data_IF_693707050298
#
_entry.id   IF_693707050298
#
_cell.length_a   1.000
_cell.length_b   1.000
_cell.length_c   1.000
_cell.angle_alpha   90.00
_cell.angle_beta   90.00
_cell.angle_gamma   90.00
#
_symmetry.space_group_name_H-M   'P 1'
#
loop_
_entity.id
_entity.type
_entity.pdbx_description
1 polymer ?
#
# COMPACT_ATOMS: atom_id res chain seq x y z
N UNK A 1 0.94 23.08 9.48
CA UNK A 1 2.17 22.26 9.88
C UNK A 1 3.30 21.43 8.76
N UNK A 2 4.27 22.40 8.31
CA UNK A 2 5.09 22.22 7.41
C UNK A 2 5.02 20.21 7.51
N UNK A 3 6.07 19.52 9.02
CA UNK A 3 6.37 18.69 9.13
C UNK A 3 5.35 17.27 8.54
N UNK A 4 4.08 17.64 8.74
CA UNK A 4 2.94 16.90 8.97
C UNK A 4 2.81 16.57 7.53
N UNK A 5 2.61 18.34 6.67
CA UNK A 5 2.83 17.46 5.19
C UNK A 5 3.69 16.81 4.89
N UNK A 6 5.28 16.47 4.85
CA UNK A 6 6.22 16.34 4.24
C UNK A 6 6.24 14.77 4.46
N UNK A 7 5.52 14.97 5.29
CA UNK A 7 5.76 13.01 6.30
C UNK A 7 4.53 12.52 5.41
N UNK A 8 3.54 13.35 5.35
CA UNK A 8 2.39 12.76 4.22
C UNK A 8 2.90 12.59 2.96
N UNK A 9 3.28 13.60 1.84
CA UNK A 9 4.24 13.31 1.07
C UNK A 9 5.11 12.04 0.64
N UNK A 10 5.94 12.01 1.59
CA UNK A 10 6.94 11.31 1.62
C UNK A 10 6.26 9.41 1.64
N UNK A 11 5.62 9.35 2.54
CA UNK A 11 4.37 8.34 2.42
C UNK A 11 3.31 8.05 0.77
N UNK A 12 3.18 9.23 1.09
CA UNK A 12 2.46 8.69 -0.75
C UNK A 12 3.12 8.24 -1.81
N UNK A 13 4.54 9.28 -1.97
CA UNK A 13 5.52 9.00 -2.86
C UNK A 13 5.84 7.39 -2.80
N UNK A 14 6.29 7.00 -1.93
CA UNK A 14 6.72 5.52 -1.41
C UNK A 14 5.55 4.27 -0.89
N UNK A 15 4.25 4.86 -0.71
CA UNK A 15 3.41 3.56 -0.99
C UNK A 15 2.94 2.84 -2.32
N UNK A 16 3.54 2.66 -3.26
CA UNK A 16 3.34 1.62 -4.31
C UNK A 16 4.76 0.83 -3.95
N UNK A 17 5.67 1.34 -3.25
CA UNK A 17 6.75 0.54 -2.96
C UNK A 17 6.79 -0.25 -2.04
N UNK A 18 5.75 0.15 -0.84
CA UNK A 18 5.49 -0.67 0.23
C UNK A 18 4.20 -1.70 0.32
N UNK A 19 3.58 -1.81 -0.62
CA UNK A 19 2.56 -2.60 -0.89
C UNK A 19 2.90 -3.44 -0.56
N UNK A 20 3.74 -4.54 -1.14
CA UNK A 20 4.25 -5.92 -0.15
C UNK A 20 4.55 -6.17 0.88
N UNK A 21 4.48 -4.79 1.54
CA UNK A 21 4.85 -5.23 3.58
C UNK A 21 3.45 -5.22 3.91
N UNK A 22 2.59 -4.51 2.85
CA UNK A 22 1.33 -3.89 3.51
C UNK A 22 -0.03 -4.96 3.34
N UNK A 23 0.31 -5.73 2.10
CA UNK A 23 -0.59 -6.39 1.86
C UNK A 23 0.24 -7.75 1.32
N UNK A 24 0.62 -8.70 2.55
CA UNK A 24 1.70 -9.47 2.33
C UNK A 24 1.60 -11.23 1.23
N UNK A 25 0.11 -10.87 1.10
CA UNK A 25 -0.14 -12.66 0.38
C UNK A 25 -1.36 -12.08 -0.91
N UNK A 26 -1.89 -13.50 -1.92
CA UNK A 26 -2.64 -13.08 -2.53
C UNK A 26 -4.22 -12.57 -2.00
N UNK A 27 -4.77 -12.77 -1.07
CA UNK A 27 -5.74 -12.61 0.03
C UNK A 27 -6.17 -11.05 0.46
N UNK A 28 -4.70 -10.81 0.48
CA UNK A 28 -4.37 -9.33 0.93
C UNK A 28 -5.05 -8.43 -0.14
N UNK A 29 -5.09 -8.80 -1.28
CA UNK A 29 -5.33 -7.90 -2.89
C UNK A 29 -6.64 -8.00 -2.98
N UNK A 30 -7.50 -9.08 -2.79
CA UNK A 30 -9.05 -9.08 -3.05
C UNK A 30 -9.77 -7.72 -2.27
N UNK A 31 -9.35 -7.74 -1.14
CA UNK A 31 -10.03 -6.39 -0.98
C UNK A 31 -10.14 -4.73 -1.58
N UNK A 32 -9.37 -4.73 -2.82
CA UNK A 32 -9.13 -3.85 -3.80
C UNK A 32 -10.45 -3.98 -4.89
N UNK A 33 -11.65 -3.92 -4.19
CA UNK A 33 -12.62 -3.85 -5.37
C UNK A 33 -13.45 -2.77 -5.08
N UNK A 34 -14.10 -2.65 -5.98
CA UNK A 34 -15.33 -1.48 -6.21
C UNK A 34 -16.28 -2.06 -5.00
N UNK A 35 -16.34 -0.87 -4.11
CA UNK A 35 -17.58 -1.06 -2.74
C UNK A 35 -16.83 -1.27 -1.88
N UNK A 36 -15.53 -1.94 -1.73
CA UNK A 36 -14.85 -2.53 -0.42
C UNK A 36 -14.23 -1.17 1.21
N UNK A 37 -14.22 0.10 0.04
CA UNK A 37 -13.77 1.28 1.09
C UNK A 37 -12.42 0.89 1.22
N UNK A 38 -11.56 0.24 0.64
CA UNK A 38 -10.16 0.29 0.18
C UNK A 38 -9.31 0.78 -0.47
N UNK A 39 -8.39 2.13 -0.07
CA UNK A 39 -8.11 3.22 -1.10
C UNK A 39 -7.18 2.70 -2.18
N UNK A 40 -7.39 2.99 -2.96
CA UNK A 40 -6.28 2.24 -4.23
C UNK A 40 -5.73 3.31 -5.11
N UNK A 41 -5.68 4.33 -4.66
CA UNK A 41 -4.41 5.45 -4.90
C UNK A 41 -3.83 6.15 -3.99
N UNK A 42 -2.53 6.65 -3.88
CA UNK A 42 -1.70 7.48 -3.45
C UNK A 42 -2.30 8.78 -3.13
N UNK A 43 -3.38 8.92 -2.08
CA UNK A 43 -4.17 10.29 -2.34
C UNK A 43 -4.29 10.22 -0.48
N UNK A 44 -3.90 11.71 -0.16
CA UNK A 44 -4.53 11.78 1.09
C UNK A 44 -5.76 12.72 1.22
N UNK A 45 -6.28 13.47 2.65
CA UNK A 45 -7.37 14.07 2.88
C UNK A 45 -7.62 14.13 4.52
N UNK A 46 -8.08 15.31 4.67
CA UNK A 46 -9.13 15.76 5.76
C UNK A 46 -10.28 15.23 6.53
N UNK A 47 -10.15 14.27 7.44
CA UNK A 47 -11.27 13.64 7.83
C UNK A 47 -11.77 12.78 7.03
N UNK A 48 -11.06 12.42 5.60
CA UNK A 48 -11.56 12.08 4.68
C UNK A 48 -11.88 10.06 4.53
N UNK A 49 -12.18 9.30 4.33
CA UNK A 49 -12.44 7.94 4.63
C UNK A 49 -11.72 7.44 3.39
N UNK A 50 -12.03 7.83 2.29
CA UNK A 50 -12.01 7.26 1.30
C UNK A 50 -9.99 7.45 -0.02
N UNK A 51 -9.64 8.09 1.14
CA UNK A 51 -8.15 8.46 0.96
C UNK A 51 -7.31 7.64 1.70
N UNK A 52 -6.01 6.89 1.21
CA UNK A 52 -4.92 6.21 1.74
C UNK A 52 -3.75 6.82 3.02
N UNK A 53 -4.12 7.96 2.93
CA UNK A 53 -3.68 8.99 4.20
C UNK A 53 -4.65 9.40 4.79
N UNK A 54 -5.31 9.50 6.06
CA UNK A 54 -6.96 10.20 6.56
C UNK A 54 -5.96 11.48 7.76
N UNK A 55 -6.16 12.25 7.30
CA UNK A 55 -5.91 13.28 9.00
C UNK A 55 -6.89 13.43 9.95
N UNK A 56 -7.22 12.61 10.75
CA UNK A 56 -8.02 12.87 11.76
C UNK A 56 -8.67 14.42 12.08
N UNK A 57 -9.77 14.99 12.00
CA UNK A 57 -10.10 16.37 12.75
C UNK A 57 -10.56 15.84 14.57
N UNK A 58 -9.61 16.77 15.42
CA UNK A 58 -10.21 16.84 16.65
C UNK A 58 -9.09 17.79 16.99
N UNK A 59 -8.42 17.84 18.34
CA UNK A 59 -8.00 18.26 19.25
C UNK A 59 -6.63 18.45 18.42
N UNK A 60 -6.03 19.44 18.79
CA UNK A 60 -4.41 19.76 18.23
C UNK A 60 -3.22 18.84 18.74
N UNK A 61 -3.80 17.98 19.84
CA UNK A 61 -3.05 17.55 20.24
C UNK A 61 -3.29 15.70 19.92
N UNK A 62 -4.68 15.70 19.09
CA UNK A 62 -5.10 14.64 18.59
C UNK A 62 -4.06 13.96 17.14
N UNK A 63 -4.02 15.31 16.09
CA UNK A 63 -3.65 15.56 14.76
C UNK A 63 -2.38 14.07 14.77
N UNK A 64 -2.55 13.65 13.74
CA UNK A 64 -1.98 12.29 13.28
C UNK A 64 -1.78 11.55 12.40
N UNK A 65 -1.12 11.06 11.61
CA UNK A 65 -1.31 10.58 10.37
C UNK A 65 -2.14 8.82 10.53
N UNK A 66 -3.06 8.86 9.59
CA UNK A 66 -4.50 7.44 9.96
C UNK A 66 -3.62 6.83 8.08
N UNK A 67 -2.90 5.55 8.43
CA UNK A 67 -2.59 4.97 7.35
C UNK A 67 -4.09 3.64 6.88
N UNK A 68 -4.82 3.77 6.46
CA UNK A 68 -5.75 2.92 5.79
C UNK A 68 -6.10 1.93 4.87
N UNK A 69 -4.47 2.02 4.21
CA UNK A 69 -3.83 0.89 3.03
C UNK A 69 -3.82 -0.68 3.48
N UNK A 70 -3.14 -0.52 4.88
CA UNK A 70 -2.57 -1.82 5.55
C UNK A 70 -3.92 -2.91 6.29
N UNK A 71 -3.50 -3.98 5.38
CA UNK A 71 -4.27 -5.03 5.90
C UNK A 71 -3.90 -5.65 7.26
N UNK A 72 -4.92 -6.54 8.24
CA UNK A 72 -4.74 -7.07 9.49
C UNK A 72 -3.19 -8.00 9.38
N UNK A 73 -3.37 -8.67 7.63
CA UNK A 73 -2.22 -9.64 7.72
C UNK A 73 -0.86 -9.27 7.57
N UNK A 74 -0.69 -8.02 7.71
CA UNK A 74 0.73 -7.43 7.42
C UNK A 74 1.41 -7.92 8.48
N UNK A 75 2.70 -8.47 8.39
CA UNK A 75 3.53 -8.07 9.79
C UNK A 75 3.74 -6.46 9.89
N UNK A 76 3.61 -6.24 11.72
CA UNK A 76 3.43 -4.81 12.23
C UNK A 76 4.83 -4.13 12.24
N UNK A 77 5.51 -4.89 12.17
CA UNK A 77 7.58 -4.51 12.11
C UNK A 77 7.76 -4.09 10.94
N UNK A 78 7.49 -4.61 9.67
CA UNK A 78 7.17 -4.27 8.43
C UNK A 78 6.83 -2.72 7.51
N UNK A 79 5.05 -3.47 7.92
CA UNK A 79 4.36 -2.08 8.18
C UNK A 79 5.33 -0.64 8.61
N UNK A 80 5.06 -0.45 9.98
CA UNK A 80 5.54 -0.11 10.82
C UNK A 80 6.92 0.74 10.33
N UNK A 81 7.85 -0.20 9.59
CA UNK A 81 9.48 0.37 9.53
C UNK A 81 9.26 1.22 8.14
N UNK A 82 8.24 0.73 7.15
CA UNK A 82 7.74 1.24 6.09
C UNK A 82 7.70 2.81 5.62
N UNK A 83 6.50 2.60 6.67
CA UNK A 83 5.79 3.83 6.63
C UNK A 83 6.74 4.83 7.38
N UNK A 84 7.33 4.38 8.38
CA UNK A 84 8.22 5.54 8.38
C UNK A 84 9.37 5.80 7.95
N UNK A 85 9.83 4.80 6.97
CA UNK A 85 10.61 5.20 5.68
C UNK A 85 10.15 6.49 4.85
N UNK A 86 9.19 6.01 4.74
CA UNK A 86 8.06 6.96 3.98
C UNK A 86 8.02 8.26 4.72
N UNK A 87 7.99 8.63 6.03
CA UNK A 87 7.81 9.66 6.73
C UNK A 87 9.15 10.37 6.52
N UNK A 88 9.87 9.83 6.93
CA UNK A 88 11.53 10.10 6.52
C UNK A 88 12.01 10.49 5.51
N UNK A 89 11.96 9.76 4.10
CA UNK A 89 12.44 10.33 3.04
C UNK A 89 11.45 11.57 2.49
N UNK A 90 9.95 11.83 3.30
CA UNK A 90 9.22 12.97 2.90
C UNK A 90 9.95 14.25 3.95
N UNK A 91 10.36 14.40 4.97
CA UNK A 91 10.73 15.10 6.03
C UNK A 91 12.25 15.28 5.75
N UNK A 92 13.17 14.13 5.01
CA UNK A 92 14.01 15.10 4.55
C UNK A 92 14.26 15.35 3.05
N UNK A 93 13.30 15.46 2.06
CA UNK A 93 13.73 16.03 1.05
C UNK A 93 12.20 16.71 0.95
N UNK A 94 11.57 17.43 1.80
CA UNK A 94 10.66 18.50 1.71
C UNK A 94 9.90 17.72 0.96
N UNK A 95 8.83 16.86 0.40
CA UNK A 95 7.68 16.55 -0.47
C UNK A 95 6.70 16.84 0.42
N UNK A 96 5.99 17.79 -0.90
CA UNK A 96 4.59 18.18 -0.64
C UNK A 96 3.47 16.91 -1.09
N UNK A 97 2.54 16.60 -0.22
CA UNK A 97 1.30 15.56 -0.81
C UNK A 97 0.53 15.90 -1.35
N UNK A 98 0.83 17.57 -2.23
CA UNK A 98 -0.18 17.71 -3.13
C UNK A 98 -1.62 18.30 -2.17
N UNK A 99 -2.49 18.56 -3.06
CA UNK A 99 -4.15 18.81 -2.37
C UNK A 99 -4.81 18.46 -1.66
N UNK A 100 -5.46 18.09 -0.39
CA UNK A 100 -5.99 17.15 0.00
C UNK A 100 -7.47 17.07 -0.96
N UNK A 101 -7.43 15.80 -0.97
CA UNK A 101 -8.96 15.38 -1.62
C UNK A 101 -10.23 15.88 -0.90
N UNK A 102 -10.70 16.08 -1.82
CA UNK A 102 -12.32 16.90 -1.05
C UNK A 102 -13.40 15.70 -1.72
N UNK A 103 -14.29 15.57 -1.30
CA UNK A 103 -15.48 14.18 -1.64
C UNK A 103 -14.32 13.03 -1.57
N UNK A 104 -15.43 12.06 -3.15
CA UNK A 104 -14.93 11.15 -2.77
C UNK A 104 -13.49 10.97 -4.04
N UNK A 105 -12.89 10.11 -3.49
CA UNK A 105 -11.57 10.00 -4.06
C UNK A 105 -11.55 8.89 -4.91
N UNK A 106 -12.45 8.01 -4.84
CA UNK A 106 -12.96 6.82 -6.01
C UNK A 106 -13.18 7.05 -6.82
N UNK A 107 -13.75 8.60 -7.16
CA UNK A 107 -14.57 9.37 -8.49
C UNK A 107 -13.32 10.39 -9.02
N UNK A 108 -12.32 10.34 -8.48
CA UNK A 108 -11.46 11.51 -9.03
C UNK A 108 -9.97 11.12 -8.96
N UNK A 109 -10.65 9.92 -8.69
CA UNK A 109 -8.28 9.47 -8.66
C UNK A 109 -8.86 8.00 -9.45
N UNK A 110 -7.58 8.08 -10.44
CA UNK A 110 -7.67 6.61 -10.80
C UNK A 110 -7.06 5.72 -9.89
N UNK A 111 -7.15 4.18 -10.13
CA UNK A 111 -6.35 3.26 -9.06
C UNK A 111 -4.91 3.06 -9.99
N UNK A 112 -4.14 3.44 -9.42
CA UNK A 112 -2.33 3.53 -9.22
C UNK A 112 -1.65 2.37 -8.40
N UNK A 113 -2.30 2.24 -7.04
CA UNK A 113 -1.89 1.19 -6.57
C UNK A 113 -1.47 -0.09 -7.41
N UNK A 114 -0.42 -1.20 -7.14
CA UNK A 114 -0.53 -2.34 -7.34
C UNK A 114 -1.55 -2.77 -6.80
N UNK A 115 -2.34 -3.77 -7.43
CA UNK A 115 -3.64 -4.46 -6.98
C UNK A 115 -3.66 -5.81 -7.04
N UNK A 116 -2.41 -6.39 -6.93
CA UNK A 116 -1.88 -7.86 -7.08
C UNK A 116 -0.34 -7.74 -6.23
N UNK A 117 -0.09 -8.63 -5.73
CA UNK A 117 1.43 -9.37 -5.43
C UNK A 117 2.59 -9.29 -6.39
N UNK A 118 2.19 -9.78 -7.45
CA UNK A 118 3.26 -9.97 -8.46
C UNK A 118 3.56 -8.43 -8.77
N UNK A 119 2.75 -7.31 -9.14
CA UNK A 119 3.13 -6.40 -9.07
C UNK A 119 3.71 -5.36 -8.03
N UNK A 120 3.15 -5.39 -6.87
CA UNK A 120 4.07 -5.14 -5.78
C UNK A 120 5.04 -5.50 -5.04
N UNK A 121 5.17 -6.75 -5.48
CA UNK A 121 6.85 -7.22 -5.31
C UNK A 121 7.80 -6.15 -6.29
N UNK A 122 7.48 -6.31 -7.42
CA UNK A 122 8.26 -5.75 -8.24
C UNK A 122 8.33 -4.11 -8.06
N UNK A 123 7.31 -3.41 -7.47
CA UNK A 123 7.90 -2.19 -6.86
C UNK A 123 8.24 -1.70 -5.24
N UNK A 124 8.66 -2.72 -4.77
CA UNK A 124 9.52 -2.96 -3.70
C UNK A 124 10.66 -3.14 -4.62
N UNK A 125 10.97 -4.20 -4.80
CA UNK A 125 12.63 -4.66 -5.52
C UNK A 125 12.96 -3.50 -6.23
N UNK A 126 12.21 -2.16 -7.08
CA UNK A 126 12.62 -1.78 -8.62
C UNK A 126 12.58 -0.06 -7.11
N UNK A 127 12.54 -0.40 -5.74
CA UNK A 127 12.45 1.00 -5.20
C UNK A 127 13.63 1.55 -4.50
N UNK A 128 14.51 2.10 -5.25
CA UNK A 128 16.12 2.71 -4.53
C UNK A 128 15.38 3.74 -3.06
N UNK A 129 14.09 3.96 -3.36
CA UNK A 129 13.96 4.61 -0.93
C UNK A 129 13.80 3.84 -0.58
N UNK A 130 13.43 2.31 -0.64
CA UNK A 130 12.47 1.51 0.03
C UNK A 130 14.62 1.08 0.84
N UNK A 131 15.13 0.48 -0.63
CA UNK A 131 16.18 -0.08 -0.85
C UNK A 131 17.74 1.13 0.15
N UNK A 132 16.97 2.46 0.64
CA UNK A 132 18.12 3.28 1.34
C UNK A 132 17.36 3.22 2.91
N UNK A 133 16.80 2.26 3.37
CA UNK A 133 16.03 2.27 4.64
C UNK A 133 15.73 0.76 5.38
N UNK A 134 15.84 -0.24 4.29
CA UNK A 134 15.56 -1.65 4.55
C UNK A 134 16.43 -1.93 3.70
N UNK A 135 17.54 -3.10 4.29
CA UNK A 135 18.91 -3.24 3.55
C UNK A 135 18.45 -4.12 2.53
N UNK A 136 19.17 -3.45 1.49
CA UNK A 136 18.51 -4.44 0.03
C UNK A 136 18.83 -6.21 -0.04
N UNK A 137 19.31 -6.36 0.60
CA UNK A 137 19.61 -7.90 0.93
C UNK A 137 18.67 -8.58 1.68
N UNK A 138 17.75 -8.00 2.31
CA UNK A 138 16.37 -8.46 3.09
C UNK A 138 15.88 -8.32 2.00
N UNK A 139 15.34 -7.44 1.30
CA UNK A 139 14.56 -7.18 0.53
C UNK A 139 14.51 -8.43 -0.39
N UNK A 140 15.58 -8.64 -1.26
CA UNK A 140 16.29 -9.73 -2.39
C UNK A 140 15.45 -10.61 -1.90
N UNK A 141 15.68 -11.34 -0.46
CA UNK A 141 14.99 -12.66 0.62
C UNK A 141 13.44 -12.60 0.04
N UNK A 142 12.87 -11.11 1.03
CA UNK A 142 11.61 -11.16 1.33
C UNK A 142 10.73 -11.46 -0.17
N UNK A 143 11.48 -10.69 -1.50
CA UNK A 143 10.69 -10.80 -2.86
C UNK A 143 10.75 -12.40 -3.43
N UNK A 144 12.01 -12.96 -2.92
CA UNK A 144 12.00 -14.12 -3.58
C UNK A 144 11.61 -15.39 -2.61
N UNK A 145 11.35 -15.15 -1.43
CA UNK A 145 10.07 -16.07 -0.45
C UNK A 145 8.79 -15.80 -1.33
N UNK A 146 8.68 -14.48 -0.95
CA UNK A 146 7.36 -13.45 -1.64
C UNK A 146 6.44 -14.38 -3.38
N UNK A 147 7.67 -14.42 -4.04
CA UNK A 147 7.17 -15.02 -5.53
C UNK A 147 7.04 -16.52 -5.45
N UNK A 148 8.26 -17.24 -4.36
CA UNK A 148 7.54 -18.78 -4.15
C UNK A 148 6.39 -19.29 -3.68
N UNK A 149 5.82 -18.11 -2.74
CA UNK A 149 4.45 -18.44 -2.42
C UNK A 149 3.57 -18.18 -3.36
N UNK A 150 4.18 -17.02 -4.06
CA UNK A 150 3.00 -16.79 -5.15
C UNK A 150 2.76 -18.11 -6.76
N UNK A 151 4.10 -18.66 -6.71
CA UNK A 151 4.18 -19.41 -7.75
C UNK A 151 3.30 -20.78 -7.44
N UNK A 152 3.33 -20.83 -6.21
CA UNK A 152 2.95 -22.00 -5.42
C UNK A 152 1.19 -22.06 -5.18
N UNK A 153 0.56 -20.83 -5.05
CA UNK A 153 -0.28 -20.40 -5.40
C UNK A 153 -1.09 -20.37 -6.77
N UNK A 154 -0.09 -20.27 -7.84
CA UNK A 154 -0.73 -20.08 -9.26
C UNK A 154 -0.36 -21.62 -9.61
N UNK A 155 0.41 -22.21 -9.41
CA UNK A 155 0.46 -23.61 -9.83
C UNK A 155 -0.69 -24.63 -9.24
N UNK A 156 -1.41 -23.85 -8.39
CA UNK A 156 -2.28 -25.05 -7.59
C UNK A 156 -3.71 -24.77 -8.58
N UNK A 157 -4.36 -25.49 -8.80
CA UNK A 157 -5.52 -25.52 -9.67
C UNK A 157 -6.86 -25.83 -8.56
N UNK A 158 -7.53 -24.54 -8.45
CA UNK A 158 -8.66 -24.21 -7.53
C UNK A 158 -9.77 -25.17 -7.97
N UNK A 159 -10.80 -25.45 -7.12
CA UNK A 159 -12.14 -25.95 -7.38
C UNK A 159 -12.86 -25.17 -8.06
N UNK A 160 -12.39 -23.64 -8.09
CA UNK A 160 -13.34 -22.69 -8.93
C UNK A 160 -12.92 -22.96 -10.42
N UNK A 161 -12.01 -23.13 -11.03
CA UNK A 161 -11.60 -23.65 -12.41
C UNK A 161 -12.88 -24.90 -12.39
N UNK A 162 -12.41 -26.19 -11.83
CA UNK A 162 -13.20 -27.08 -12.20
C UNK A 162 -14.74 -26.73 -12.00
N UNK A 163 -15.34 -25.89 -11.54
CA UNK A 163 -16.87 -25.74 -11.35
C UNK A 163 -16.62 -24.44 -13.01
N UNK A 164 -16.30 -23.97 -13.21
CA UNK A 164 -16.07 -22.85 -14.67
C UNK A 164 -16.31 -23.99 -15.53
N UNK A 165 -15.01 -24.83 -15.21
CA UNK A 165 -14.69 -25.42 -16.98
C UNK A 165 -14.97 -26.53 -17.47
N UNK A 166 -15.02 -27.61 -15.95
CA UNK A 166 -15.27 -29.05 -15.98
C UNK A 166 -16.80 -29.21 -16.30
N UNK A 167 -17.73 -28.39 -16.20
CA UNK A 167 -19.20 -28.63 -16.55
C UNK A 167 -19.74 -27.83 -17.87
N UNK A 168 -19.09 -26.85 -18.38
CA UNK A 168 -19.27 -26.79 -20.11
C UNK A 168 -19.02 -27.58 -20.74
N UNK A 169 -20.08 -28.70 -21.21
CA UNK A 169 -19.92 -28.92 -22.72
C UNK A 169 -21.36 -28.70 -23.47
#
# INVERSE_FOLDING_TARGET
NAALRHAIGGVLETLPAQMAFLCPNVNSYRRFGAQFYVPNSPCWGIDNRTVAVRVPTGSPDSVRIEHRVAGADANPYLLMASVLAGIHHGLTNKIEPGAPVEGNSYEQNEQSLPNNLRDALRELDDSEVMAKYIDPLYIDVFVACKESELAEFENSISDLEYNWYLHTV
#
